data_IF_194362376606
#
_entry.id   IF_194362376606
#
_cell.length_a   1.000
_cell.length_b   1.000
_cell.length_c   1.000
_cell.angle_alpha   90.00
_cell.angle_beta   90.00
_cell.angle_gamma   90.00
#
_symmetry.space_group_name_H-M   'P 1'
#
loop_
_entity.id
_entity.type
_entity.pdbx_description
1 polymer ?
#
# COMPACT_ATOMS: atom_id res chain seq x y z
N UNK A 1 0.89 -0.54 -16.19
CA UNK A 1 1.54 -2.10 -15.40
C UNK A 1 1.56 -2.90 -16.24
N UNK A 2 1.11 -3.26 -17.33
CA UNK A 2 1.13 -4.58 -18.45
C UNK A 2 2.01 -4.70 -19.40
N UNK A 3 2.20 -3.33 -19.68
CA UNK A 3 3.66 -2.21 -20.81
C UNK A 3 4.38 -2.01 -20.57
N UNK A 4 4.58 -2.26 -19.09
CA UNK A 4 6.21 -2.06 -18.51
C UNK A 4 7.26 -2.86 -18.62
N UNK A 5 8.30 -2.23 -18.96
CA UNK A 5 9.18 -2.97 -18.72
C UNK A 5 10.03 -3.98 -17.58
N UNK A 6 10.89 -5.09 -17.90
CA UNK A 6 11.05 -5.62 -16.09
C UNK A 6 12.06 -4.42 -15.26
N UNK A 7 12.75 -3.71 -16.15
CA UNK A 7 13.74 -2.69 -15.02
C UNK A 7 13.03 -1.47 -14.72
N UNK A 8 11.41 -1.92 -15.02
CA UNK A 8 10.56 -0.34 -14.48
C UNK A 8 9.87 -0.89 -13.41
N UNK A 9 9.95 -2.14 -13.00
CA UNK A 9 9.10 -3.39 -12.09
C UNK A 9 10.33 -3.87 -11.00
N UNK A 10 9.77 -3.84 -9.89
CA UNK A 10 10.33 -4.29 -8.53
C UNK A 10 9.74 -5.35 -7.85
N UNK A 11 10.07 -6.65 -8.16
CA UNK A 11 9.74 -7.22 -7.23
C UNK A 11 9.87 -7.42 -5.96
N UNK A 12 8.49 -7.99 -5.31
CA UNK A 12 8.57 -7.62 -3.75
C UNK A 12 8.50 -9.05 -3.42
N UNK A 13 7.99 -9.81 -3.93
CA UNK A 13 8.29 -11.38 -3.21
C UNK A 13 9.30 -12.57 -4.11
N UNK A 14 10.34 -12.60 -3.16
CA UNK A 14 11.15 -13.46 -3.55
C UNK A 14 10.81 -14.99 -3.84
N UNK A 15 9.35 -15.61 -3.11
CA UNK A 15 9.02 -16.70 -4.04
C UNK A 15 7.66 -16.53 -4.76
N UNK A 16 8.20 -15.54 -5.69
CA UNK A 16 6.89 -15.23 -7.11
C UNK A 16 7.55 -16.17 -7.99
N UNK A 17 6.17 -16.94 -8.07
CA UNK A 17 6.12 -17.78 -9.27
C UNK A 17 5.47 -17.25 -10.48
N UNK A 18 5.59 -17.52 -12.08
CA UNK A 18 4.81 -17.28 -12.86
C UNK A 18 3.18 -18.11 -13.11
N UNK A 19 2.41 -17.45 -12.72
CA UNK A 19 1.02 -18.04 -12.87
C UNK A 19 0.40 -16.84 -14.24
N UNK A 20 -0.90 -17.86 -14.73
CA UNK A 20 -2.00 -17.14 -15.45
C UNK A 20 -3.25 -16.73 -14.22
N UNK A 21 -3.65 -15.43 -14.82
CA UNK A 21 -5.05 -15.42 -13.92
C UNK A 21 -5.50 -13.52 -13.75
N UNK A 22 -6.11 -13.48 -12.31
CA UNK A 22 -6.70 -12.59 -12.38
C UNK A 22 -5.28 -11.86 -11.97
N UNK A 23 -5.12 -10.19 -12.29
CA UNK A 23 -4.09 -9.49 -11.58
C UNK A 23 -5.09 -8.44 -10.67
N UNK A 24 -4.35 -8.04 -9.82
CA UNK A 24 -4.80 -6.51 -8.35
C UNK A 24 -3.89 -5.64 -8.96
N UNK A 25 -4.39 -4.65 -8.75
CA UNK A 25 -3.76 -3.40 -9.31
C UNK A 25 -4.31 -2.15 -7.54
N UNK A 26 -3.18 -1.78 -6.82
CA UNK A 26 -3.48 -1.12 -5.74
C UNK A 26 -2.19 -0.05 -5.80
N UNK A 27 -2.65 1.50 -5.66
CA UNK A 27 -1.93 2.46 -6.22
C UNK A 27 -2.08 3.90 -5.12
N UNK A 28 -1.28 3.38 -3.06
CA UNK A 28 -1.39 4.42 -2.68
C UNK A 28 -0.60 5.91 -3.07
N UNK A 29 -1.58 6.82 -2.98
CA UNK A 29 -0.70 8.12 -3.76
C UNK A 29 -1.85 9.35 -2.91
N UNK A 30 -2.49 10.24 -3.86
CA UNK A 30 -3.14 11.36 -2.96
C UNK A 30 -4.71 10.82 -1.76
N UNK A 31 -4.61 9.56 -2.80
CA UNK A 31 -5.99 8.16 -2.73
C UNK A 31 -5.71 6.92 -2.42
N UNK A 32 -6.33 6.38 -1.94
CA UNK A 32 -5.93 4.99 -2.31
C UNK A 32 -6.78 4.09 -3.79
N UNK A 33 -6.47 4.49 -4.99
CA UNK A 33 -7.10 3.56 -6.08
C UNK A 33 -6.58 2.31 -6.38
N UNK A 34 -7.79 1.02 -6.35
CA UNK A 34 -7.76 -0.42 -6.67
C UNK A 34 -8.56 -0.44 -7.77
N UNK A 35 -7.41 -1.48 -8.72
CA UNK A 35 -8.45 -1.80 -9.75
C UNK A 35 -8.30 -3.32 -9.86
N UNK A 36 -9.06 -4.59 -10.76
CA UNK A 36 -8.95 -5.62 -10.65
C UNK A 36 -8.65 -5.86 -12.42
N UNK A 37 -7.70 -7.06 -12.90
CA UNK A 37 -7.75 -7.21 -14.68
C UNK A 37 -8.08 -8.83 -14.38
N UNK A 38 -9.40 -8.79 -15.23
CA UNK A 38 -9.59 -10.43 -15.55
C UNK A 38 -9.58 -10.94 -16.36
N UNK A 39 -8.77 -12.04 -16.24
CA UNK A 39 -8.16 -12.59 -17.47
C UNK A 39 -9.30 -13.46 -17.91
N UNK A 40 -9.83 -13.62 -18.95
CA UNK A 40 -10.42 -14.19 -20.19
C UNK A 40 -9.61 -15.60 -20.59
N UNK A 41 -8.63 -16.08 -20.49
CA UNK A 41 -7.78 -17.24 -20.85
C UNK A 41 -6.87 -16.56 -22.28
N UNK A 42 -7.25 -15.17 -22.15
CA UNK A 42 -6.20 -14.71 -23.44
C UNK A 42 -5.60 -13.18 -23.44
N UNK A 43 -6.44 -12.27 -22.61
CA UNK A 43 -6.02 -11.24 -22.42
C UNK A 43 -6.89 -10.47 -20.95
N UNK A 44 -6.37 -9.45 -20.37
CA UNK A 44 -6.80 -9.11 -19.23
C UNK A 44 -7.74 -7.95 -19.52
N UNK A 45 -9.07 -8.08 -19.06
CA UNK A 45 -9.91 -7.15 -19.15
C UNK A 45 -10.06 -5.80 -17.93
N UNK A 46 -9.52 -4.94 -18.29
CA UNK A 46 -9.22 -3.83 -16.97
C UNK A 46 -11.37 -3.88 -16.64
N UNK A 47 -11.16 -3.88 -14.91
CA UNK A 47 -12.45 -3.76 -14.06
C UNK A 47 -11.96 -2.53 -12.89
N UNK A 48 -12.64 -1.03 -13.15
CA UNK A 48 -12.48 -0.09 -12.26
C UNK A 48 -13.32 -0.95 -10.86
N UNK A 49 -12.61 -0.36 -9.63
CA UNK A 49 -13.19 -0.56 -8.26
C UNK A 49 -13.13 0.81 -7.78
N UNK A 50 -13.62 1.04 -6.71
CA UNK A 50 -13.55 1.80 -5.58
C UNK A 50 -13.20 0.93 -4.10
N UNK A 51 -12.35 -0.05 -4.24
CA UNK A 51 -12.04 -0.58 -3.18
C UNK A 51 -10.92 -0.26 -1.93
N UNK A 52 -10.53 1.24 -2.42
CA UNK A 52 -10.10 2.24 -1.27
C UNK A 52 -11.00 2.94 -0.28
N UNK A 53 -12.23 2.76 -0.67
CA UNK A 53 -13.09 3.07 -0.09
C UNK A 53 -13.83 1.59 1.15
N UNK A 54 -13.60 1.13 0.94
CA UNK A 54 -13.89 -0.55 1.76
C UNK A 54 -13.34 -0.41 3.32
N UNK A 55 -14.17 -0.72 4.20
CA UNK A 55 -13.87 -0.68 6.01
C UNK A 55 -12.44 -1.29 5.92
N UNK A 56 -12.00 -0.49 6.38
CA UNK A 56 -10.92 -0.82 7.69
C UNK A 56 -10.76 -2.17 8.43
N UNK A 57 -9.86 -2.92 8.48
CA UNK A 57 -10.31 -4.51 8.95
C UNK A 57 -9.24 -4.77 9.97
N UNK A 58 -9.03 -4.01 11.16
CA UNK A 58 -7.83 -4.22 11.68
C UNK A 58 -7.68 -5.25 12.49
N UNK A 59 -6.46 -5.96 12.57
CA UNK A 59 -5.78 -7.58 12.27
C UNK A 59 -5.32 -7.92 13.87
N UNK A 60 -4.78 -6.73 14.92
CA UNK A 60 -4.20 -6.80 16.18
C UNK A 60 -4.62 -5.34 16.83
N UNK A 61 -4.11 -5.36 18.19
CA UNK A 61 -4.22 -3.96 19.28
C UNK A 61 -4.28 -3.19 18.65
N UNK A 62 -2.84 -2.80 18.40
CA UNK A 62 -2.23 -1.75 17.81
C UNK A 62 -2.91 -0.86 16.51
N UNK A 63 -3.79 -1.78 15.32
CA UNK A 63 -4.53 -1.35 14.59
C UNK A 63 -5.85 -0.91 14.96
N UNK A 64 -6.38 -1.62 16.50
CA UNK A 64 -7.37 -1.73 17.26
C UNK A 64 -7.56 -0.31 17.64
N UNK A 65 -6.54 0.25 18.01
CA UNK A 65 -6.03 1.76 18.57
C UNK A 65 -6.04 2.56 17.67
N UNK A 66 -5.22 2.22 16.55
CA UNK A 66 -5.20 3.63 15.01
C UNK A 66 -7.00 3.72 14.86
N UNK A 67 -7.62 2.11 14.80
CA UNK A 67 -9.08 2.70 14.27
C UNK A 67 -9.61 3.32 15.27
N UNK A 68 -10.08 3.42 16.80
CA UNK A 68 -10.30 4.13 17.36
C UNK A 68 -9.85 5.70 17.33
N UNK A 69 -8.91 5.72 17.04
CA UNK A 69 -8.16 6.98 16.70
C UNK A 69 -8.75 8.07 15.86
N UNK A 70 -8.57 7.07 14.46
CA UNK A 70 -9.20 7.48 13.51
C UNK A 70 -10.86 7.55 13.41
N UNK A 71 -11.34 6.96 14.07
CA UNK A 71 -12.98 7.05 14.34
C UNK A 71 -13.15 8.51 14.68
N UNK A 72 -12.73 9.46 15.48
CA UNK A 72 -12.51 10.40 16.46
C UNK A 72 -12.64 11.36 15.24
N UNK A 73 -11.74 10.81 14.55
CA UNK A 73 -11.54 12.31 12.91
C UNK A 73 -12.45 11.95 11.80
N UNK A 74 -13.16 10.72 12.06
CA UNK A 74 -13.81 10.09 10.58
C UNK A 74 -14.82 9.26 11.62
N UNK A 75 -15.94 10.28 12.09
CA UNK A 75 -16.99 9.21 13.03
C UNK A 75 -18.19 8.58 12.44
N UNK A 76 -18.23 8.83 11.28
CA UNK A 76 -19.22 8.37 10.17
C UNK A 76 -18.29 6.66 9.58
N UNK A 77 -17.50 7.11 8.50
CA UNK A 77 -16.45 5.32 8.39
C UNK A 77 -15.13 5.98 8.33
N UNK A 78 -14.20 4.90 8.62
CA UNK A 78 -12.96 4.65 8.55
C UNK A 78 -12.72 3.50 7.12
N UNK A 79 -12.17 4.50 5.67
CA UNK A 79 -11.53 3.11 5.06
C UNK A 79 -10.37 3.30 4.92
N UNK A 80 -9.52 2.27 4.50
CA UNK A 80 -8.06 1.86 4.08
C UNK A 80 -7.84 2.90 3.19
N UNK A 81 -8.64 4.17 2.31
CA UNK A 81 -7.97 5.11 1.77
C UNK A 81 -7.32 6.40 3.41
N UNK A 82 -8.32 6.21 4.09
CA UNK A 82 -7.84 7.17 5.42
C UNK A 82 -7.11 6.87 5.82
N UNK A 83 -6.45 5.84 5.77
CA UNK A 83 -4.69 5.02 6.09
C UNK A 83 -3.59 5.09 4.70
N UNK A 84 -3.96 4.58 3.83
CA UNK A 84 -3.07 4.13 2.55
C UNK A 84 -3.28 5.38 1.75
N UNK A 85 -3.13 6.42 2.18
CA UNK A 85 -2.91 7.55 1.23
C UNK A 85 -2.17 8.71 1.61
N UNK A 86 -2.10 9.95 0.98
CA UNK A 86 -1.20 10.85 1.71
C UNK A 86 -1.67 11.35 2.79
N UNK A 87 -2.67 11.73 3.07
CA UNK A 87 -3.35 12.18 4.65
C UNK A 87 -3.51 10.94 5.13
N UNK A 88 -3.99 9.95 4.94
CA UNK A 88 -3.96 8.46 6.23
C UNK A 88 -2.47 8.48 6.19
N UNK A 89 -1.07 8.86 5.76
CA UNK A 89 -0.03 8.39 5.95
C UNK A 89 0.77 9.25 7.04
N UNK A 90 0.14 11.01 7.35
CA UNK A 90 -0.02 12.05 8.19
C UNK A 90 -0.68 11.21 9.50
N UNK A 91 -2.10 11.05 9.36
CA UNK A 91 -2.70 10.74 9.94
C UNK A 91 -1.95 9.30 11.32
N UNK A 92 -1.15 8.66 10.61
CA UNK A 92 -0.50 7.69 11.41
C UNK A 92 0.89 7.90 11.99
N UNK A 93 1.18 8.91 11.47
CA UNK A 93 2.47 9.91 12.44
C UNK A 93 1.84 10.38 13.61
N UNK A 94 0.85 11.20 13.59
CA UNK A 94 -0.07 11.92 14.58
C UNK A 94 -0.09 10.82 15.36
N UNK A 95 -0.92 9.62 15.03
CA UNK A 95 -1.35 8.22 16.24
C UNK A 95 -0.18 7.74 16.71
N UNK A 96 0.95 7.81 15.99
CA UNK A 96 2.13 7.48 16.85
C UNK A 96 2.29 8.17 18.33
N UNK A 97 2.26 9.33 17.66
CA UNK A 97 3.13 10.61 18.69
C UNK A 97 1.51 10.70 19.47
N UNK A 98 0.64 10.85 19.45
CA UNK A 98 -0.91 11.16 20.49
C UNK A 98 -0.66 10.00 21.59
N UNK A 99 -0.62 8.46 20.64
CA UNK A 99 -0.64 7.35 21.91
C UNK A 99 0.79 6.93 22.30
N UNK A 100 1.67 7.92 22.31
CA UNK A 100 3.27 7.83 23.11
C UNK A 100 3.72 6.48 22.93
N UNK A 101 3.69 6.40 21.14
CA UNK A 101 4.36 4.58 20.82
C UNK A 101 5.95 5.53 20.63
N UNK A 102 5.78 6.59 20.21
CA UNK A 102 6.82 7.78 19.63
C UNK A 102 7.05 8.58 20.05
N UNK A 103 8.02 9.40 20.95
CA UNK A 103 8.27 10.89 20.63
C UNK A 103 7.91 11.82 19.34
N UNK A 104 7.23 13.27 19.10
CA UNK A 104 7.26 13.61 18.11
C UNK A 104 8.55 14.18 18.02
N UNK A 105 8.90 14.38 16.37
CA UNK A 105 10.18 14.93 15.40
C UNK A 105 10.10 16.32 15.71
N UNK A 106 11.58 16.89 16.05
CA UNK A 106 11.58 18.08 15.60
C UNK A 106 11.53 18.92 14.20
N UNK A 107 11.49 17.89 13.13
CA UNK A 107 11.63 17.62 11.82
C UNK A 107 10.68 17.29 10.88
N UNK A 108 9.47 17.12 12.05
CA UNK A 108 8.52 16.79 11.13
C UNK A 108 7.28 18.02 11.02
N UNK A 109 7.39 18.82 10.13
CA UNK A 109 6.64 20.04 9.91
C UNK A 109 4.60 19.57 10.78
N UNK A 110 4.15 20.44 10.99
CA UNK A 110 2.56 20.54 11.31
C UNK A 110 1.95 20.35 10.26
N UNK A 111 0.79 19.99 10.15
CA UNK A 111 0.27 19.15 8.77
C UNK A 111 -0.38 20.70 7.74
N UNK A 112 -0.61 21.81 8.49
CA UNK A 112 -0.82 23.52 7.96
C UNK A 112 0.30 23.93 7.39
N UNK A 113 1.36 23.28 7.01
CA UNK A 113 2.74 23.61 6.71
C UNK A 113 3.08 23.75 4.73
N UNK A 114 3.41 24.30 4.05
CA UNK A 114 3.59 24.62 3.29
C UNK A 114 4.61 23.09 2.55
N UNK A 115 5.36 22.70 3.66
CA UNK A 115 6.41 21.16 3.09
C UNK A 115 5.56 20.24 3.16
N UNK A 116 6.31 19.57 2.19
CA UNK A 116 5.51 18.01 2.16
C UNK A 116 6.12 17.37 3.34
N UNK A 117 5.66 17.06 4.28
CA UNK A 117 5.38 16.27 5.40
C UNK A 117 5.49 14.79 5.19
N UNK A 118 4.90 14.02 4.53
CA UNK A 118 5.15 13.12 4.04
C UNK A 118 6.40 12.67 3.47
N UNK A 119 7.13 13.28 2.60
CA UNK A 119 8.75 13.43 2.47
C UNK A 119 9.51 13.37 3.26
N UNK A 120 9.15 14.59 4.21
CA UNK A 120 10.25 14.18 6.06
C UNK A 120 10.03 13.02 6.64
N UNK A 121 8.58 12.53 6.55
CA UNK A 121 8.55 11.53 7.43
C UNK A 121 9.28 10.18 6.61
N UNK A 122 8.85 9.80 4.84
CA UNK A 122 9.16 9.26 4.40
C UNK A 122 10.84 9.14 4.62
N UNK A 123 11.52 10.11 4.54
CA UNK A 123 13.18 9.94 4.46
C UNK A 123 13.27 9.59 6.07
N UNK A 124 13.08 10.18 7.16
CA UNK A 124 13.88 10.07 8.26
C UNK A 124 13.07 8.25 8.59
N UNK A 125 12.30 7.97 8.32
CA UNK A 125 11.47 6.69 8.62
C UNK A 125 12.61 5.69 7.97
N UNK A 126 12.86 5.86 6.44
CA UNK A 126 13.62 5.06 5.87
C UNK A 126 15.14 5.07 5.85
N UNK A 127 15.89 6.57 6.66
CA UNK A 127 17.24 6.50 6.90
C UNK A 127 17.18 5.84 8.61
N UNK A 128 16.06 5.74 9.22
CA UNK A 128 16.46 5.21 10.20
C UNK A 128 16.81 6.04 11.63
N UNK A 129 16.81 7.50 11.55
CA UNK A 129 16.89 8.33 11.65
C UNK A 129 15.79 9.18 13.07
N UNK A 130 14.95 8.71 13.03
CA UNK A 130 14.02 9.09 13.62
C UNK A 130 12.73 8.06 13.99
N UNK A 131 12.60 7.78 15.39
CA UNK A 131 11.56 6.44 15.89
C UNK A 131 10.11 6.61 15.34
N UNK A 132 9.66 7.87 15.63
CA UNK A 132 7.89 8.34 14.92
C UNK A 132 7.71 7.88 13.70
N UNK A 133 8.89 8.81 12.36
CA UNK A 133 8.78 8.04 11.69
C UNK A 133 9.22 6.80 11.20
N UNK A 134 10.06 6.05 11.72
CA UNK A 134 10.09 4.31 11.73
C UNK A 134 8.58 3.64 11.92
N UNK A 135 8.15 3.87 13.28
CA UNK A 135 7.16 3.69 13.20
C UNK A 135 5.55 3.41 12.73
N UNK A 136 5.96 5.07 12.21
CA UNK A 136 4.86 5.54 11.12
C UNK A 136 5.06 3.87 9.75
N UNK A 137 6.05 4.60 9.04
CA UNK A 137 6.44 3.46 7.78
C UNK A 137 6.47 1.88 8.17
N UNK A 138 6.35 1.47 9.32
CA UNK A 138 6.47 0.19 9.67
C UNK A 138 4.90 -0.43 10.14
N UNK A 139 3.74 0.83 10.23
CA UNK A 139 2.78 0.59 10.44
C UNK A 139 2.11 0.68 8.95
N UNK A 140 2.47 1.60 7.95
CA UNK A 140 1.72 1.70 6.72
C UNK A 140 2.35 0.68 5.97
N UNK A 141 3.20 -0.21 5.66
CA UNK A 141 3.83 -1.34 5.17
C UNK A 141 2.75 -2.24 5.86
N UNK A 142 2.78 -2.49 6.95
CA UNK A 142 2.27 -3.44 7.59
C UNK A 142 1.13 -3.53 7.03
N UNK A 143 -0.16 -2.11 7.02
CA UNK A 143 -1.50 -2.06 6.36
C UNK A 143 -1.44 -2.47 5.27
N UNK A 144 -0.62 -1.91 4.26
CA UNK A 144 -0.54 -2.04 3.09
C UNK A 144 -0.49 -3.52 2.27
N UNK A 145 0.22 -4.73 2.94
CA UNK A 145 0.24 -5.38 3.03
C UNK A 145 -0.61 -6.33 3.16
N UNK A 146 -1.63 -5.99 3.93
CA UNK A 146 -2.73 -6.91 4.99
C UNK A 146 -3.76 -6.82 3.63
N UNK A 147 -4.03 -5.56 3.11
CA UNK A 147 -5.08 -4.76 2.30
C UNK A 147 -4.60 -5.74 0.81
N UNK A 148 -3.26 -6.23 0.67
CA UNK A 148 -2.96 -6.27 -0.66
C UNK A 148 -3.53 -7.77 -0.79
N UNK A 149 -3.37 -8.23 0.48
CA UNK A 149 -3.67 -9.55 0.77
C UNK A 149 -4.71 -9.82 0.49
N UNK A 150 -5.74 -8.85 1.11
CA UNK A 150 -7.22 -9.05 0.91
C UNK A 150 -7.78 -8.70 -0.42
N UNK A 151 -7.67 -7.85 -1.69
CA UNK A 151 -7.53 -7.55 -2.67
C UNK A 151 -7.23 -8.70 -3.65
N UNK A 152 -6.33 -9.52 -3.49
CA UNK A 152 -5.66 -10.64 -3.92
C UNK A 152 -6.50 -11.42 -3.85
N UNK A 153 -6.66 -12.10 -2.75
CA UNK A 153 -8.01 -12.50 -2.20
C UNK A 153 -9.43 -12.83 -2.68
N UNK A 154 -9.67 -11.26 -3.01
CA UNK A 154 -11.06 -11.12 -3.44
C UNK A 154 -11.48 -11.40 -4.53
N UNK A 155 -10.03 -11.57 -5.77
CA UNK A 155 -10.45 -11.39 -6.58
C UNK A 155 -9.49 -12.55 -7.31
N UNK A 156 -9.20 -13.31 -6.77
CA UNK A 156 -8.12 -14.60 -6.86
C UNK A 156 -6.93 -14.49 -7.89
N UNK A 157 -6.36 -13.20 -7.62
CA UNK A 157 -5.20 -12.34 -8.46
C UNK A 157 -4.11 -13.69 -8.64
N UNK A 158 -4.35 -14.85 -9.03
CA UNK A 158 -3.38 -15.41 -9.46
C UNK A 158 -2.11 -15.17 -10.08
N UNK A 159 -2.27 -13.87 -11.17
CA UNK A 159 -1.80 -13.44 -12.12
C UNK A 159 -0.67 -12.75 -11.58
N UNK A 160 -0.63 -12.10 -10.42
CA UNK A 160 0.00 -11.13 -9.76
C UNK A 160 -0.81 -10.09 -9.18
N UNK A 161 -0.14 -9.44 -8.34
CA UNK A 161 -0.39 -7.48 -7.90
C UNK A 161 0.59 -6.81 -8.66
N UNK A 162 0.19 -5.43 -8.69
CA UNK A 162 0.93 -4.81 -9.38
C UNK A 162 0.96 -3.39 -8.15
N UNK A 163 1.78 -2.66 -7.57
CA UNK A 163 1.68 -1.43 -6.97
C UNK A 163 1.96 -0.54 -7.63
N UNK A 164 1.17 0.29 -7.69
CA UNK A 164 1.66 2.10 -8.01
C UNK A 164 1.45 2.41 -7.03
N UNK A 165 1.29 4.41 -7.70
CA UNK A 165 0.69 5.39 -6.85
C UNK A 165 2.56 5.78 -6.00
N UNK A 166 2.25 7.24 -5.94
CA UNK A 166 3.62 7.83 -5.65
C UNK A 166 4.09 7.70 -4.14
N UNK A 167 3.77 6.83 -3.26
CA UNK A 167 4.10 7.14 -1.82
C UNK A 167 5.22 5.61 -2.16
N UNK A 168 4.50 4.69 -2.69
CA UNK A 168 5.49 3.13 -2.44
C UNK A 168 6.98 3.35 -2.72
N UNK A 169 7.24 4.33 -3.74
CA UNK A 169 8.41 4.66 -4.45
C UNK A 169 9.86 5.03 -3.62
N UNK A 170 8.92 5.77 -2.80
CA UNK A 170 9.79 6.16 -1.75
C UNK A 170 10.22 5.37 -0.45
N UNK A 171 9.42 4.36 -0.23
CA UNK A 171 9.74 3.70 0.66
C UNK A 171 10.67 2.17 0.11
N UNK A 172 10.91 2.10 -0.87
CA UNK A 172 11.31 0.77 -1.21
C UNK A 172 11.61 0.16 -0.34
N UNK A 173 12.85 0.55 1.13
CA UNK A 173 13.77 -0.26 1.49
C UNK A 173 12.53 -0.98 2.78
N UNK A 174 11.62 -0.04 3.36
CA UNK A 174 10.91 -0.46 3.75
C UNK A 174 9.73 -1.74 3.72
N UNK A 175 9.64 -1.51 2.34
CA UNK A 175 8.40 -2.56 1.30
C UNK A 175 9.35 -4.13 1.10
N UNK A 176 10.75 -4.04 1.39
CA UNK A 176 11.44 -5.54 1.70
C UNK A 176 12.34 -5.48 2.83
N UNK A 177 11.97 -4.77 3.61
CA UNK A 177 12.28 -5.32 5.07
C UNK A 177 11.36 -6.02 5.73
N UNK A 178 10.22 -6.98 4.66
CA UNK A 178 9.39 -8.18 5.20
C UNK A 178 8.54 -8.05 5.60
N UNK A 179 8.48 -6.60 6.64
CA UNK A 179 6.99 -6.73 7.15
C UNK A 179 5.45 -6.39 6.39
N UNK A 180 5.73 -6.06 5.23
CA UNK A 180 4.83 -5.95 3.94
C UNK A 180 4.85 -7.47 3.36
N UNK A 181 5.59 -8.29 3.10
CA UNK A 181 5.26 -9.52 2.71
C UNK A 181 4.83 -10.34 3.90
N UNK A 182 5.35 -10.48 4.75
CA UNK A 182 4.83 -11.00 6.23
C UNK A 182 2.96 -10.85 6.13
N UNK A 183 2.68 -9.50 6.20
CA UNK A 183 1.36 -8.63 6.35
C UNK A 183 0.27 -9.35 5.47
N UNK A 184 0.97 -9.35 3.96
CA UNK A 184 0.22 -9.79 2.98
C UNK A 184 -0.17 -11.21 3.25
N UNK A 185 0.85 -12.26 3.57
CA UNK A 185 0.56 -13.63 3.64
C UNK A 185 -0.55 -14.16 5.13
N UNK A 186 -0.48 -13.45 5.69
CA UNK A 186 -0.97 -13.27 7.04
C UNK A 186 -2.59 -13.71 6.74
N UNK A 187 -2.92 -14.74 6.12
CA UNK A 187 -4.18 -15.25 5.77
C UNK A 187 -4.92 -16.61 5.86
N UNK A 188 -4.23 -16.65 7.22
CA UNK A 188 -4.22 -17.72 7.59
C UNK A 188 -4.39 -19.31 6.82
N UNK A 189 -5.03 -19.89 6.73
CA UNK A 189 -4.54 -21.30 5.80
C UNK A 189 -4.88 -21.20 3.95
N UNK A 190 -4.80 -19.69 3.68
CA UNK A 190 -4.45 -19.00 2.45
C UNK A 190 -3.11 -18.61 2.43
N UNK A 191 -2.54 -19.01 3.08
CA UNK A 191 -0.63 -18.11 3.49
C UNK A 191 0.03 -19.04 2.40
N UNK A 192 -0.50 -20.51 2.47
CA UNK A 192 0.07 -21.19 1.30
C UNK A 192 -0.15 -20.28 -0.34
N UNK A 193 -1.14 -19.98 -0.40
CA UNK A 193 -1.86 -20.16 -1.97
C UNK A 193 -0.97 -18.79 -2.14
N UNK A 194 -1.00 -17.33 -1.20
CA UNK A 194 -0.23 -16.39 -1.29
C UNK A 194 1.07 -16.18 -1.49
N UNK A 195 1.95 -16.87 -0.95
CA UNK A 195 3.11 -17.35 -0.82
C UNK A 195 3.98 -17.12 -2.04
N UNK A 196 3.27 -17.64 -3.00
CA UNK A 196 3.64 -17.17 -4.55
C UNK A 196 3.70 -16.69 -5.70
N UNK A 197 2.62 -15.83 -5.15
CA UNK A 197 1.79 -14.59 -5.72
C UNK A 197 3.25 -13.22 -6.16
N UNK A 198 3.25 -13.06 -7.13
CA UNK A 198 4.22 -11.72 -7.81
C UNK A 198 3.77 -10.70 -7.06
N UNK A 199 4.37 -9.99 -6.80
CA UNK A 199 3.58 -9.14 -6.28
C UNK A 199 4.74 -7.56 -6.90
N UNK A 200 4.46 -6.70 -7.79
CA UNK A 200 6.18 -5.97 -8.37
C UNK A 200 5.30 -4.41 -8.69
N UNK A 201 5.61 -3.55 -7.55
CA UNK A 201 6.10 -1.90 -7.51
C UNK A 201 6.44 -1.63 -8.73
N UNK A 202 5.56 -0.55 -9.35
CA UNK A 202 5.96 0.29 -10.61
C UNK A 202 7.04 1.50 -10.16
N UNK A 203 7.85 1.42 -10.90
CA UNK A 203 9.16 2.28 -10.67
C UNK A 203 8.85 3.19 -11.97
N UNK A 204 8.15 3.46 -12.23
CA UNK A 204 7.84 4.39 -13.79
C UNK A 204 6.61 5.58 -13.27
N UNK A 205 6.81 6.60 -12.88
CA UNK A 205 5.78 7.48 -12.62
C UNK A 205 4.69 7.67 -14.03
N UNK A 206 4.68 7.20 -15.21
CA UNK A 206 3.92 7.78 -16.43
C UNK A 206 3.32 6.71 -16.47
N UNK A 207 3.68 5.77 -15.86
CA UNK A 207 2.44 4.53 -16.02
C UNK A 207 1.01 4.65 -15.88
N UNK A 208 0.54 5.55 -15.46
CA UNK A 208 -0.93 5.94 -15.81
C UNK A 208 -1.21 6.41 -17.44
N UNK A 209 -0.51 6.93 -17.71
CA UNK A 209 -0.31 7.79 -18.85
C UNK A 209 -0.11 6.75 -19.71
N UNK A 210 0.79 5.55 -19.65
CA UNK A 210 1.10 4.53 -20.76
C UNK A 210 -0.06 3.72 -20.74
N UNK A 211 -0.56 3.44 -19.74
CA UNK A 211 -1.90 2.70 -19.63
C UNK A 211 -3.10 3.33 -20.47
N UNK A 212 -3.63 4.48 -20.33
CA UNK A 212 -4.03 5.43 -21.17
C UNK A 212 -3.91 5.17 -22.31
N UNK A 213 -2.82 5.47 -22.72
CA UNK A 213 -2.04 5.13 -24.49
C UNK A 213 -2.85 4.16 -25.23
N UNK A 214 -2.31 3.16 -24.12
CA UNK A 214 -2.80 1.63 -24.37
C UNK A 214 -4.15 1.58 -24.41
N UNK A 215 -5.36 1.79 -23.35
CA UNK A 215 -7.04 1.67 -23.54
C UNK A 215 -7.50 2.73 -25.02
N UNK A 216 -6.96 3.47 -25.51
CA UNK A 216 -7.40 3.73 -26.66
C UNK A 216 -6.52 3.46 -28.15
N UNK A 217 -5.70 2.80 -27.85
CA UNK A 217 -5.54 2.30 -29.01
C UNK A 217 -5.58 1.14 -30.00
#
# INVERSE_FOLDING_TARGET
MLHLSDDELLELNPNAEAQAGNIAVIAPGTGLGQALLFWDGYIHHSIATEGGHTDFAPVNNRQDLLLEYLRSLYPDHVSYERILSGIGFSHLYDFICAKKIAQPSILVPQLSDAVDRNAIISQLGVEGTDKACIETLKLFVEILGAETGNLTLKSLATGGVFIGGGICPNIITALQDGVFIDAFRAKGRFNALLNTISIKLSLNPRTPLLGAIKYFS
#
